data_IF_383534797155
#
_entry.id   IF_383534797155
#
_cell.length_a   1.000
_cell.length_b   1.000
_cell.length_c   1.000
_cell.angle_alpha   90.00
_cell.angle_beta   90.00
_cell.angle_gamma   90.00
#
_symmetry.space_group_name_H-M   'P 1'
#
loop_
_entity.id
_entity.type
_entity.pdbx_description
1 polymer ?
#
# COMPACT_ATOMS: atom_id res chain seq x y z
N UNK A 1 -5.14 -24.74 12.37
CA UNK A 1 -6.76 -23.96 11.56
C UNK A 1 -6.45 -24.81 10.53
N UNK A 2 -7.87 -25.35 10.11
CA UNK A 2 -8.07 -26.40 8.58
C UNK A 2 -7.91 -25.06 7.65
N UNK A 3 -7.87 -25.44 6.50
CA UNK A 3 -7.88 -24.95 5.26
C UNK A 3 -9.11 -24.41 4.78
N UNK A 4 -9.81 -24.83 4.93
CA UNK A 4 -11.70 -23.84 5.23
C UNK A 4 -11.50 -22.69 5.90
N UNK A 5 -11.16 -23.13 7.41
CA UNK A 5 -11.44 -22.26 8.18
C UNK A 5 -9.78 -20.65 8.21
N UNK A 6 -8.85 -21.31 7.18
CA UNK A 6 -7.69 -20.42 6.70
C UNK A 6 -8.99 -19.22 5.93
N UNK A 7 -9.43 -19.62 4.87
CA UNK A 7 -9.56 -19.32 3.58
C UNK A 7 -11.15 -18.24 3.88
N UNK A 8 -11.88 -18.98 4.95
CA UNK A 8 -12.76 -17.93 5.86
C UNK A 8 -12.13 -16.43 6.78
N UNK A 9 -10.71 -17.04 7.04
CA UNK A 9 -9.58 -16.23 8.20
C UNK A 9 -9.74 -14.76 7.30
N UNK A 10 -9.32 -15.08 6.33
CA UNK A 10 -9.08 -13.79 4.97
C UNK A 10 -10.14 -13.08 4.21
N UNK A 11 -11.35 -13.52 4.80
CA UNK A 11 -12.58 -12.47 4.45
C UNK A 11 -12.10 -11.62 5.68
N UNK A 12 -11.98 -11.85 6.77
CA UNK A 12 -11.25 -10.10 7.76
C UNK A 12 -11.10 -9.04 6.86
N UNK A 13 -9.87 -9.65 5.72
CA UNK A 13 -9.84 -8.05 4.81
C UNK A 13 -10.97 -7.57 4.23
N UNK A 14 -11.78 -8.10 3.95
CA UNK A 14 -13.37 -7.22 3.93
C UNK A 14 -13.66 -6.62 4.58
N UNK A 15 -12.97 -6.45 5.98
CA UNK A 15 -13.58 -5.58 7.05
C UNK A 15 -12.98 -4.20 6.69
N UNK A 16 -11.79 -4.16 6.16
CA UNK A 16 -10.91 -2.86 5.93
C UNK A 16 -11.63 -1.81 4.96
N UNK A 17 -12.55 -1.78 3.77
CA UNK A 17 -13.17 -1.42 3.20
C UNK A 17 -13.98 -1.20 3.43
N UNK A 18 -15.09 -2.07 4.89
CA UNK A 18 -16.57 -1.72 5.23
C UNK A 18 -16.09 -0.51 6.37
N UNK A 19 -15.06 -0.73 7.00
CA UNK A 19 -14.54 0.45 8.08
C UNK A 19 -14.97 1.82 7.95
N UNK A 20 -14.47 2.56 6.46
CA UNK A 20 -15.38 4.10 5.99
C UNK A 20 -16.59 4.11 6.00
N UNK A 21 -17.38 2.88 5.18
CA UNK A 21 -18.86 2.79 5.00
C UNK A 21 -19.44 3.02 6.82
N UNK A 22 -19.26 2.17 7.53
CA UNK A 22 -19.76 1.72 8.82
C UNK A 22 -19.56 3.21 9.60
N UNK A 23 -18.23 3.87 9.69
CA UNK A 23 -18.02 5.01 10.41
C UNK A 23 -19.04 6.51 9.75
N UNK A 24 -19.01 6.36 8.46
CA UNK A 24 -20.15 7.31 7.91
C UNK A 24 -21.42 6.95 8.57
N UNK A 25 -22.02 5.90 8.57
CA UNK A 25 -23.19 5.21 8.83
C UNK A 25 -23.46 5.61 10.39
N UNK A 26 -22.43 5.64 11.17
CA UNK A 26 -22.57 5.35 12.52
C UNK A 26 -22.51 6.79 12.67
N UNK A 27 -21.80 7.38 12.44
CA UNK A 27 -21.78 9.21 12.48
C UNK A 27 -22.83 9.88 12.09
N UNK A 28 -23.64 9.16 10.66
CA UNK A 28 -25.09 9.81 10.84
C UNK A 28 -25.85 9.41 11.41
N UNK A 29 -26.10 8.04 11.86
CA UNK A 29 -27.10 7.19 12.44
C UNK A 29 -27.24 7.83 14.15
N UNK A 30 -25.88 8.60 14.83
CA UNK A 30 -25.47 9.03 16.00
C UNK A 30 -25.73 10.60 16.03
N UNK A 31 -25.47 11.13 15.18
CA UNK A 31 -24.95 12.61 15.06
C UNK A 31 -23.41 13.23 15.50
N UNK A 32 -22.54 12.11 15.77
CA UNK A 32 -21.04 12.32 15.98
C UNK A 32 -20.11 11.52 14.81
N UNK A 33 -20.49 12.10 13.60
CA UNK A 33 -19.81 11.99 12.41
C UNK A 33 -18.76 12.48 12.45
N UNK A 34 -18.13 13.60 13.33
CA UNK A 34 -16.80 13.97 13.62
C UNK A 34 -15.71 12.99 14.12
N UNK A 35 -16.52 12.24 14.99
CA UNK A 35 -16.41 11.23 16.23
C UNK A 35 -15.57 9.79 15.92
N UNK A 36 -16.56 9.26 14.72
CA UNK A 36 -16.70 8.41 13.69
C UNK A 36 -15.72 8.03 12.69
N UNK A 37 -15.44 9.82 12.48
CA UNK A 37 -14.35 9.98 11.49
C UNK A 37 -12.88 9.35 11.64
N UNK A 38 -12.52 9.26 12.66
CA UNK A 38 -11.20 8.11 13.44
C UNK A 38 -11.33 7.16 13.36
N UNK A 39 -12.53 6.41 13.02
CA UNK A 39 -12.76 4.70 13.26
C UNK A 39 -11.83 4.65 12.76
N UNK A 40 -11.28 3.98 11.73
CA UNK A 40 -10.28 3.21 11.08
C UNK A 40 -8.78 3.57 11.92
N UNK A 41 -8.22 4.74 12.01
CA UNK A 41 -7.43 4.86 12.88
C UNK A 41 -7.46 4.14 14.55
N UNK A 42 -8.41 4.66 14.81
CA UNK A 42 -8.79 3.62 16.62
C UNK A 42 -8.84 2.19 16.13
N UNK A 43 -9.28 1.60 14.88
CA UNK A 43 -9.42 0.13 14.60
C UNK A 43 -7.91 -0.22 14.61
N UNK A 44 -7.38 0.73 13.70
CA UNK A 44 -5.71 0.09 13.03
C UNK A 44 -5.02 0.63 13.95
N UNK A 45 -4.48 0.80 14.77
CA UNK A 45 -3.83 1.71 16.15
C UNK A 45 -4.31 1.41 17.37
N UNK A 46 -5.33 0.86 17.67
CA UNK A 46 -5.91 0.39 19.10
C UNK A 46 -6.17 -0.93 19.03
N UNK A 47 -7.93 -1.24 18.60
CA UNK A 47 -7.99 -2.37 18.10
C UNK A 47 -7.36 -3.77 17.64
N UNK A 48 -6.83 -3.64 16.65
CA UNK A 48 -6.61 -4.28 15.63
C UNK A 48 -5.01 -4.63 16.89
N UNK A 49 -4.16 -4.11 17.19
CA UNK A 49 -3.03 -4.55 18.26
C UNK A 49 -3.35 -5.19 19.57
N UNK A 50 -4.61 -4.54 20.08
CA UNK A 50 -4.95 -5.43 21.12
C UNK A 50 -5.60 -6.86 20.71
N UNK A 51 -6.16 -6.65 19.72
CA UNK A 51 -6.95 -8.22 19.26
C UNK A 51 -5.93 -9.33 19.20
N UNK A 52 -4.65 -8.81 18.47
CA UNK A 52 -3.13 -9.77 18.20
C UNK A 52 -2.69 -9.73 19.27
N UNK A 53 -2.86 -8.95 20.33
CA UNK A 53 -1.82 -9.47 22.00
C UNK A 53 -2.85 -9.93 22.05
N UNK A 54 -4.37 -10.49 22.88
CA UNK A 54 -5.05 -11.08 23.34
C UNK A 54 -5.20 -12.89 22.28
N UNK A 55 -5.09 -12.84 20.77
CA UNK A 55 -4.91 -13.62 19.86
C UNK A 55 -4.04 -14.82 20.05
N UNK A 56 -2.75 -13.69 19.82
CA UNK A 56 -1.03 -14.32 19.81
C UNK A 56 -0.82 -14.42 18.13
N UNK A 57 -0.21 -14.96 18.31
CA UNK A 57 1.23 -15.32 17.08
C UNK A 57 0.73 -16.48 16.23
N UNK A 58 0.56 -16.40 14.63
CA UNK A 58 1.24 -17.56 14.11
C UNK A 58 2.52 -17.45 13.48
N UNK A 59 3.18 -18.59 14.24
CA UNK A 59 4.86 -18.69 14.02
C UNK A 59 4.35 -19.69 12.70
N UNK A 60 3.73 -20.57 11.80
CA UNK A 60 3.63 -21.20 11.08
C UNK A 60 4.18 -20.90 9.53
N UNK A 61 5.06 -20.77 8.65
CA UNK A 61 5.49 -20.75 7.77
C UNK A 61 4.91 -21.79 6.74
N UNK A 62 3.70 -21.65 5.37
CA UNK A 62 3.49 -22.61 4.92
C UNK A 62 4.58 -23.45 4.10
N UNK A 63 4.68 -24.67 3.65
CA UNK A 63 5.49 -24.94 2.99
C UNK A 63 5.45 -24.49 1.42
N UNK A 64 6.63 -24.72 0.77
CA UNK A 64 6.90 -24.18 -1.04
C UNK A 64 5.48 -24.39 -1.58
N UNK A 65 5.14 -25.96 -1.45
CA UNK A 65 4.14 -26.12 -1.97
C UNK A 65 2.54 -25.67 -2.22
N UNK A 66 3.05 -25.53 -0.47
CA UNK A 66 0.80 -25.11 -0.12
C UNK A 66 0.85 -23.07 -0.49
N UNK A 67 2.05 -22.64 -0.14
CA UNK A 67 2.36 -21.55 -1.28
C UNK A 67 1.59 -21.37 -2.62
N UNK A 68 2.66 -21.98 -3.37
CA UNK A 68 2.49 -22.29 -4.64
C UNK A 68 0.73 -22.49 -5.21
N UNK A 69 -0.10 -23.81 -4.47
CA UNK A 69 -1.22 -23.96 -4.36
C UNK A 69 -2.24 -22.84 -4.01
N UNK A 70 -1.81 -21.68 -2.74
CA UNK A 70 -2.36 -20.58 -2.47
C UNK A 70 -2.32 -19.48 -3.92
N UNK A 71 -1.12 -19.61 -4.17
CA UNK A 71 -1.03 -18.18 -5.29
C UNK A 71 -1.94 -18.72 -6.97
N UNK A 72 -1.98 -19.74 -6.29
CA UNK A 72 -2.58 -20.32 -7.67
C UNK A 72 -4.05 -20.40 -7.47
N UNK A 73 -4.98 -20.72 -6.53
CA UNK A 73 -6.21 -20.68 -6.13
C UNK A 73 -7.06 -19.31 -6.60
N UNK A 74 -8.57 -19.75 -7.31
CA UNK A 74 -8.98 -19.12 -7.68
C UNK A 74 -9.83 -17.41 -6.55
N UNK A 75 -10.01 -18.23 -5.29
CA UNK A 75 -10.71 -17.87 -3.90
C UNK A 75 -9.43 -16.66 -3.68
N UNK A 76 -8.37 -16.91 -3.54
CA UNK A 76 -7.92 -15.66 -3.14
C UNK A 76 -6.93 -14.44 -3.94
N UNK A 77 -7.11 -15.18 -5.32
CA UNK A 77 -7.17 -14.13 -6.73
C UNK A 77 -8.22 -13.31 -6.59
N UNK A 78 -9.52 -14.17 -6.06
CA UNK A 78 -10.75 -13.01 -6.39
C UNK A 78 -10.72 -12.11 -5.41
N UNK A 79 -10.33 -12.39 -3.56
CA UNK A 79 -10.20 -11.47 -3.04
C UNK A 79 -9.02 -10.34 -3.37
N UNK A 80 -7.87 -10.94 -3.64
CA UNK A 80 -6.92 -9.94 -4.31
C UNK A 80 -7.54 -9.03 -5.24
N UNK A 81 -8.35 -9.58 -6.67
CA UNK A 81 -9.18 -9.07 -7.31
C UNK A 81 -10.06 -7.70 -7.15
N UNK A 82 -10.56 -8.46 -6.32
CA UNK A 82 -11.89 -7.25 -6.08
C UNK A 82 -11.40 -5.86 -4.98
N UNK A 83 -10.38 -5.92 -5.04
CA UNK A 83 -9.77 -4.56 -4.36
C UNK A 83 -9.40 -3.47 -5.30
N UNK A 84 -9.42 -3.88 -6.36
CA UNK A 84 -9.71 -2.57 -7.65
C UNK A 84 -11.36 -2.14 -7.82
N UNK A 85 -11.94 -3.14 -7.87
CA UNK A 85 -13.66 -2.55 -8.49
C UNK A 85 -13.73 -1.58 -7.05
N UNK A 86 -13.67 -2.34 -5.75
CA UNK A 86 -13.96 -1.52 -4.26
C UNK A 86 -12.98 -0.25 -3.92
N UNK A 87 -12.12 -0.39 -4.38
CA UNK A 87 -11.00 0.90 -4.33
C UNK A 87 -11.46 2.42 -5.47
N UNK A 88 -12.11 1.56 -6.57
CA UNK A 88 -12.49 2.46 -7.97
C UNK A 88 -14.04 3.00 -6.96
N UNK A 89 -15.03 2.34 -6.34
CA UNK A 89 -15.86 2.81 -5.67
C UNK A 89 -15.77 3.97 -4.51
N UNK A 90 -14.94 3.33 -3.40
CA UNK A 90 -14.51 3.81 -2.34
C UNK A 90 -13.92 5.30 -2.73
N UNK A 91 -13.10 5.75 -3.15
CA UNK A 91 -12.50 6.75 -3.54
C UNK A 91 -13.56 8.32 -3.96
N UNK A 92 -14.09 8.26 -5.18
CA UNK A 92 -15.33 9.04 -5.42
C UNK A 92 -16.22 9.27 -4.22
N UNK A 93 -16.61 7.93 -3.29
CA UNK A 93 -17.39 7.77 -2.15
C UNK A 93 -17.28 8.41 -1.38
N UNK A 94 -16.12 8.08 -1.08
CA UNK A 94 -15.21 8.89 0.05
C UNK A 94 -14.92 10.28 -0.40
N UNK A 95 -14.70 11.01 -1.03
CA UNK A 95 -14.42 12.26 -1.94
C UNK A 95 -15.58 13.09 -1.36
N UNK A 96 -16.93 12.38 -2.20
CA UNK A 96 -18.04 12.86 -2.03
C UNK A 96 -18.14 13.08 -0.45
N UNK A 97 -18.16 11.97 0.20
CA UNK A 97 -18.82 12.25 2.15
C UNK A 97 -17.71 13.64 3.07
N UNK A 98 -16.64 13.40 2.13
CA UNK A 98 -15.57 14.73 2.94
C UNK A 98 -16.18 15.95 2.24
N UNK A 99 -16.83 16.08 1.51
CA UNK A 99 -17.80 17.47 1.07
C UNK A 99 -18.85 17.46 2.02
N UNK A 100 -19.82 16.86 2.45
CA UNK A 100 -21.07 16.67 2.34
C UNK A 100 -21.61 15.81 3.48
N UNK A 101 -20.83 15.36 4.11
CA UNK A 101 -20.93 14.57 5.42
C UNK A 101 -21.23 15.51 6.65
N UNK A 102 -20.98 16.83 6.52
CA UNK A 102 -21.03 17.94 7.30
C UNK A 102 -19.99 17.88 8.25
N UNK A 103 -18.68 17.24 7.93
CA UNK A 103 -17.34 17.21 8.78
C UNK A 103 -16.69 18.88 9.64
N UNK A 104 -16.90 18.94 10.54
CA UNK A 104 -15.55 19.74 11.33
C UNK A 104 -14.35 19.89 10.21
N UNK A 105 -13.51 20.46 10.64
CA UNK A 105 -11.93 20.63 10.07
C UNK A 105 -11.32 19.16 10.59
N UNK A 106 -11.64 19.08 12.04
CA UNK A 106 -11.06 17.98 12.92
C UNK A 106 -11.67 16.34 12.22
N UNK A 107 -13.15 16.53 12.27
CA UNK A 107 -13.65 14.91 11.11
C UNK A 107 -12.90 14.92 10.07
N UNK A 108 -12.83 16.38 9.19
CA UNK A 108 -12.08 16.28 7.68
C UNK A 108 -10.99 15.42 7.56
N UNK A 109 -9.97 15.89 9.01
CA UNK A 109 -8.73 15.28 9.34
C UNK A 109 -9.02 13.71 9.19
N UNK A 110 -9.82 13.31 9.94
CA UNK A 110 -9.96 11.58 11.10
C UNK A 110 -10.02 11.08 9.40
N UNK A 111 -11.22 11.53 8.27
CA UNK A 111 -11.53 11.17 7.26
C UNK A 111 -10.53 11.04 6.54
N UNK A 112 -9.41 12.13 6.23
CA UNK A 112 -8.71 11.57 5.20
C UNK A 112 -7.33 10.81 5.72
N UNK A 113 -7.02 10.58 7.45
CA UNK A 113 -6.15 9.73 7.54
C UNK A 113 -7.10 7.92 7.57
N UNK A 114 -8.36 8.03 7.90
CA UNK A 114 -9.08 6.85 7.37
C UNK A 114 -8.96 6.10 6.58
N UNK A 115 -9.11 7.39 5.34
CA UNK A 115 -9.30 6.65 3.96
C UNK A 115 -7.78 6.39 3.23
N UNK A 116 -6.95 7.28 3.70
CA UNK A 116 -5.67 6.88 3.05
C UNK A 116 -4.83 5.82 3.92
N UNK A 117 -5.99 5.00 5.18
CA UNK A 117 -4.89 3.81 5.62
C UNK A 117 -5.66 2.94 4.78
N UNK A 118 -7.59 3.05 4.98
CA UNK A 118 -7.58 2.21 4.12
C UNK A 118 -7.17 1.89 2.24
N UNK A 119 -6.49 3.06 1.84
CA UNK A 119 -5.41 3.09 0.34
C UNK A 119 -4.75 2.43 0.37
N UNK A 120 -3.64 2.28 2.08
CA UNK A 120 -2.47 1.91 1.99
C UNK A 120 -2.92 -0.02 1.97
N UNK A 121 -3.74 -0.53 2.62
CA UNK A 121 -4.06 -1.57 2.91
C UNK A 121 -4.50 -2.13 1.47
N UNK A 122 -5.56 -1.58 0.56
CA UNK A 122 -6.38 -2.17 -0.33
C UNK A 122 -6.04 -1.77 -2.05
N UNK A 123 -4.98 -0.39 -1.76
CA UNK A 123 -4.63 0.06 -3.03
C UNK A 123 -3.32 -0.66 -2.85
N UNK A 124 -2.32 -0.20 -2.04
CA UNK A 124 -1.16 -0.56 -2.09
C UNK A 124 -0.31 -1.97 -2.01
N UNK A 125 -0.84 -2.34 -0.97
CA UNK A 125 -0.64 -3.99 -0.48
C UNK A 125 -1.36 -4.87 -1.71
N UNK A 126 -2.67 -4.52 -2.08
CA UNK A 126 -2.89 -5.44 -3.21
C UNK A 126 -1.79 -5.02 -4.75
N UNK A 127 -1.69 -3.86 -5.09
CA UNK A 127 -0.51 -3.81 -5.59
C UNK A 127 0.38 -4.20 -5.56
N UNK A 128 1.41 -4.27 -4.51
CA UNK A 128 2.71 -5.03 -4.65
C UNK A 128 2.70 -6.13 -4.84
N UNK A 129 1.12 -7.20 -4.35
CA UNK A 129 1.09 -8.75 -4.65
C UNK A 129 0.84 -8.77 -6.38
N UNK A 130 0.36 -7.93 -7.02
CA UNK A 130 -0.48 -7.77 -8.12
C UNK A 130 0.86 -7.72 -9.44
N UNK A 131 2.18 -6.68 -8.66
CA UNK A 131 2.87 -6.28 -9.87
C UNK A 131 3.93 -7.19 -10.24
N UNK A 132 4.14 -8.46 -8.68
CA UNK A 132 4.98 -9.18 -8.66
C UNK A 132 4.43 -10.72 -9.51
N UNK A 133 3.20 -10.59 -10.23
CA UNK A 133 2.36 -11.49 -11.16
C UNK A 133 3.26 -11.48 -12.61
N UNK A 134 2.98 -12.70 -12.58
CA UNK A 134 3.81 -12.80 -14.10
C UNK A 134 2.40 -12.39 -15.01
N UNK A 135 0.89 -12.55 -14.70
CA UNK A 135 0.26 -11.98 -16.02
C UNK A 135 -0.19 -10.76 -16.32
N UNK A 136 -0.28 -10.22 -17.62
CA UNK A 136 -0.30 -8.71 -17.26
C UNK A 136 -1.43 -8.08 -17.24
N UNK A 137 -2.71 -8.71 -16.79
CA UNK A 137 -3.70 -8.03 -16.59
C UNK A 137 -3.89 -8.08 -14.74
N UNK A 138 -3.16 -8.70 -14.49
CA UNK A 138 -3.07 -8.17 -13.04
C UNK A 138 -1.83 -7.22 -12.40
N UNK A 139 -1.53 -7.29 -13.23
CA UNK A 139 0.04 -6.29 -13.28
C UNK A 139 -0.65 -4.67 -13.63
N UNK A 140 -1.38 -4.91 -14.82
CA UNK A 140 -2.11 -3.53 -14.89
C UNK A 140 -3.13 -2.94 -13.79
N UNK A 141 -3.56 -4.12 -13.14
CA UNK A 141 -4.70 -3.88 -12.32
C UNK A 141 -3.45 -2.81 -10.95
N UNK A 142 -2.51 -3.88 -10.43
CA UNK A 142 -1.99 -3.04 -10.26
C UNK A 142 -1.29 -1.94 -10.19
N UNK A 143 -1.19 -1.61 -11.14
CA UNK A 143 -0.78 0.11 -12.07
C UNK A 143 -1.86 0.62 -11.98
N UNK A 144 -3.34 0.75 -12.20
CA UNK A 144 -4.27 1.23 -11.67
C UNK A 144 -4.65 1.66 -10.17
N UNK A 145 -4.76 0.38 -9.25
CA UNK A 145 -4.15 0.39 -7.93
C UNK A 145 -3.69 1.71 -7.41
N UNK A 146 -2.21 1.86 -8.14
CA UNK A 146 -1.21 3.08 -7.24
C UNK A 146 -1.37 4.05 -7.60
N UNK A 147 -1.83 4.28 -9.15
CA UNK A 147 -2.91 5.34 -9.73
C UNK A 147 -3.81 5.89 -8.87
N UNK A 148 -4.95 5.16 -8.10
CA UNK A 148 -5.40 5.34 -7.53
C UNK A 148 -5.28 6.46 -5.74
N UNK A 149 -4.04 6.12 -5.57
CA UNK A 149 -2.84 6.63 -4.63
C UNK A 149 -2.01 7.45 -5.07
N UNK A 150 -1.70 7.95 -6.22
CA UNK A 150 -0.81 8.87 -7.15
C UNK A 150 1.00 8.26 -6.76
N UNK A 151 0.60 6.97 -6.73
CA UNK A 151 1.85 5.92 -6.40
C UNK A 151 2.32 5.37 -7.15
N UNK A 152 2.22 5.36 -8.57
CA UNK A 152 2.37 4.55 -9.68
C UNK A 152 4.07 4.13 -10.06
N UNK A 153 4.95 5.40 -9.63
CA UNK A 153 6.12 4.84 -9.14
C UNK A 153 6.71 3.62 -8.83
N UNK A 154 6.11 3.57 -7.49
CA UNK A 154 6.23 1.89 -7.06
C UNK A 154 6.13 0.76 -8.05
N UNK A 155 5.74 1.17 -8.78
CA UNK A 155 5.42 -0.75 -9.65
C UNK A 155 6.82 -0.88 -9.95
N UNK A 156 7.72 0.44 -10.63
CA UNK A 156 8.83 0.32 -11.39
C UNK A 156 9.74 0.33 -10.13
N UNK A 157 10.16 1.26 -9.21
CA UNK A 157 11.11 1.51 -8.05
C UNK A 157 10.78 0.13 -7.34
N UNK A 158 9.92 -0.50 -6.69
CA UNK A 158 9.48 -1.83 -5.93
C UNK A 158 10.63 -2.72 -6.28
N UNK A 159 10.06 -3.37 -7.87
CA UNK A 159 10.80 -4.67 -8.13
C UNK A 159 11.87 -4.51 -9.00
N UNK A 160 12.35 -3.10 -9.69
CA UNK A 160 14.02 -3.25 -9.94
C UNK A 160 14.76 -1.94 -9.39
N UNK A 161 14.07 -1.75 -8.27
CA UNK A 161 15.24 -0.62 -7.15
C UNK A 161 14.83 -1.45 -6.05
N UNK A 162 14.04 -1.11 -5.05
CA UNK A 162 13.99 -1.80 -3.60
C UNK A 162 14.44 -3.41 -3.69
N UNK A 163 13.95 -4.48 -4.13
CA UNK A 163 14.04 -5.33 -4.14
C UNK A 163 15.42 -6.34 -4.24
N UNK A 164 16.49 -5.14 -5.50
CA UNK A 164 17.32 -5.52 -5.94
C UNK A 164 18.33 -5.03 -4.91
N UNK A 165 18.37 -3.61 -4.47
CA UNK A 165 18.96 -3.28 -3.55
C UNK A 165 18.69 -2.83 -1.84
N UNK A 166 17.74 -3.91 -1.60
CA UNK A 166 17.20 -3.74 -0.08
C UNK A 166 18.09 -4.43 0.70
N UNK A 167 18.22 -3.44 2.29
CA UNK A 167 19.13 -3.78 3.49
C UNK A 167 20.35 -3.10 2.66
N UNK A 168 20.46 -2.03 1.12
CA UNK A 168 22.48 -1.64 0.78
C UNK A 168 22.40 -0.07 1.11
N UNK A 169 23.07 0.74 1.17
CA UNK A 169 22.73 2.31 0.83
C UNK A 169 22.35 2.74 -0.45
N UNK A 170 22.27 2.14 -1.38
CA UNK A 170 21.19 2.02 -2.46
C UNK A 170 20.06 2.22 -2.35
N UNK A 171 19.43 1.76 -1.47
CA UNK A 171 18.06 1.51 -1.36
C UNK A 171 17.22 2.59 -0.01
N UNK A 172 16.51 2.94 -0.61
CA UNK A 172 16.17 4.29 0.11
C UNK A 172 14.84 4.09 0.83
N UNK A 173 14.24 3.04 0.88
CA UNK A 173 13.33 2.60 1.60
C UNK A 173 14.10 1.73 2.57
N UNK A 174 15.41 1.56 2.95
CA UNK A 174 16.32 1.21 4.02
C UNK A 174 16.72 1.77 4.82
N UNK A 175 15.80 1.78 6.02
CA UNK A 175 16.15 2.63 6.93
C UNK A 175 17.46 2.43 7.52
N UNK A 176 18.21 3.37 7.84
CA UNK A 176 19.88 3.37 8.75
C UNK A 176 19.48 3.43 9.97
N UNK A 177 20.44 2.56 10.74
CA UNK A 177 20.79 3.24 12.39
C UNK A 177 21.16 4.31 12.95
N UNK A 178 19.88 4.42 13.93
CA UNK A 178 19.97 5.48 14.08
C UNK A 178 19.14 7.23 13.23
N UNK A 179 18.80 6.78 12.19
CA UNK A 179 17.92 7.47 11.32
C UNK A 179 16.46 7.88 11.86
N UNK A 180 15.97 9.22 12.12
CA UNK A 180 14.92 9.29 12.57
C UNK A 180 13.71 9.23 11.16
N UNK A 181 12.50 8.73 11.89
CA UNK A 181 11.12 8.97 11.02
C UNK A 181 11.48 9.67 9.97
N UNK A 182 11.03 11.29 10.52
CA UNK A 182 11.06 12.66 10.18
C UNK A 182 12.36 12.78 9.05
N UNK A 183 13.28 12.21 9.23
CA UNK A 183 14.48 12.37 8.25
C UNK A 183 14.64 10.87 7.28
N UNK A 184 13.68 9.83 7.44
CA UNK A 184 13.59 8.97 6.57
C UNK A 184 12.60 9.26 5.34
N UNK A 185 11.36 9.72 6.06
CA UNK A 185 9.97 9.52 5.36
C UNK A 185 10.05 10.41 4.24
N UNK A 186 10.95 11.60 4.01
CA UNK A 186 10.85 12.64 3.03
C UNK A 186 11.87 12.59 2.06
N UNK A 187 12.98 11.44 2.56
CA UNK A 187 14.18 11.12 1.49
C UNK A 187 13.66 10.01 0.73
N UNK A 188 12.90 9.29 1.30
CA UNK A 188 12.56 7.92 0.69
C UNK A 188 11.41 8.61 -0.25
N UNK A 189 10.53 9.75 -0.32
CA UNK A 189 9.70 9.85 -1.29
C UNK A 189 10.49 10.32 -2.66
N UNK A 190 11.22 11.43 -2.39
CA UNK A 190 11.89 12.06 -3.25
C UNK A 190 12.57 11.35 -3.67
N UNK A 191 13.76 10.03 -3.42
CA UNK A 191 14.43 9.59 -3.98
C UNK A 191 13.24 8.19 -5.03
N UNK A 192 12.63 7.43 -4.55
CA UNK A 192 11.65 6.34 -4.68
C UNK A 192 11.24 7.07 -6.38
N UNK A 193 10.53 8.60 -6.29
CA UNK A 193 9.90 8.85 -7.26
C UNK A 193 11.15 8.69 -8.03
N UNK A 194 12.22 9.40 -8.28
CA UNK A 194 13.26 10.17 -9.09
C UNK A 194 13.67 8.82 -9.53
N UNK A 195 14.17 8.13 -8.81
CA UNK A 195 15.07 6.49 -8.88
C UNK A 195 13.51 5.20 -9.95
N UNK A 196 12.50 5.57 -9.65
CA UNK A 196 11.13 4.62 -10.76
C UNK A 196 11.69 5.69 -12.10
N UNK A 197 11.66 6.74 -11.87
CA UNK A 197 11.85 7.27 -13.59
C UNK A 197 13.40 7.27 -13.91
N UNK A 198 14.25 6.81 -13.08
CA UNK A 198 15.50 6.78 -13.58
C UNK A 198 15.81 5.47 -13.99
N UNK A 199 14.85 4.40 -13.75
CA UNK A 199 14.90 3.13 -14.24
C UNK A 199 13.80 2.55 -15.25
N UNK A 200 12.90 3.41 -15.51
CA UNK A 200 11.95 3.01 -16.45
C UNK A 200 13.00 3.87 -17.79
N UNK A 201 13.44 4.90 -17.30
CA UNK A 201 14.25 5.41 -18.36
C UNK A 201 15.18 4.74 -19.04
N UNK A 202 16.55 3.91 -17.70
CA UNK A 202 16.75 3.06 -18.51
C UNK A 202 17.03 1.76 -18.97
N UNK A 203 15.53 1.23 -18.93
CA UNK A 203 14.90 0.45 -19.69
C UNK A 203 14.58 0.74 -20.68
N UNK A 204 14.28 1.86 -21.32
CA UNK A 204 13.69 1.97 -22.49
C UNK A 204 14.97 2.55 -23.22
N UNK A 205 16.13 3.17 -22.38
CA UNK A 205 17.33 3.27 -23.34
C UNK A 205 17.60 2.06 -23.51
N UNK A 206 18.41 0.99 -22.79
CA UNK A 206 18.63 -0.12 -23.38
C UNK A 206 17.52 -1.42 -24.98
N UNK A 207 16.17 -0.42 -24.84
CA UNK A 207 15.20 -0.55 -26.14
C UNK A 207 15.76 -0.06 -26.97
N UNK A 208 16.62 1.33 -27.24
CA UNK A 208 16.97 2.22 -27.96
C UNK A 208 15.79 2.85 -27.76
N UNK A 209 14.98 3.54 -26.86
CA UNK A 209 13.94 4.69 -26.99
C UNK A 209 14.48 6.22 -26.02
N UNK A 210 13.48 6.72 -25.87
CA UNK A 210 14.38 7.94 -25.17
C UNK A 210 12.99 7.60 -23.99
N UNK A 211 14.02 8.33 -23.00
CA UNK A 211 12.69 8.71 -21.59
C UNK A 211 11.46 9.11 -21.77
N UNK A 212 10.78 9.98 -22.67
CA UNK A 212 10.24 10.26 -23.25
C UNK A 212 9.08 9.56 -24.15
N UNK A 213 9.47 8.46 -24.40
CA UNK A 213 8.99 7.48 -25.74
C UNK A 213 7.87 7.34 -24.71
N UNK A 214 6.65 7.08 -25.17
CA UNK A 214 5.05 6.59 -25.42
C UNK A 214 5.22 5.19 -24.67
N UNK A 215 5.91 4.50 -24.50
CA UNK A 215 6.60 2.86 -23.70
C UNK A 215 6.87 3.12 -22.08
N UNK A 216 7.02 4.64 -22.16
CA UNK A 216 7.17 4.92 -20.79
C UNK A 216 5.68 4.97 -20.11
N UNK A 217 5.69 3.48 -19.11
CA UNK A 217 4.63 3.13 -18.48
C UNK A 217 4.47 4.29 -17.12
N UNK A 218 5.18 4.64 -16.91
CA UNK A 218 5.13 6.10 -15.68
C UNK A 218 4.48 7.23 -16.20
N UNK A 219 4.47 7.40 -17.55
CA UNK A 219 3.91 8.69 -18.41
C UNK A 219 2.28 8.21 -18.16
N UNK A 220 1.93 7.31 -18.25
CA UNK A 220 0.06 6.57 -18.30
C UNK A 220 -0.31 6.51 -16.82
N UNK A 221 0.70 6.25 -16.12
CA UNK A 221 0.12 5.76 -14.77
C UNK A 221 -0.21 7.17 -13.94
N UNK A 222 0.54 8.02 -14.30
CA UNK A 222 0.18 9.75 -13.70
C UNK A 222 -0.39 10.62 -15.04
N UNK A 223 -0.56 10.20 -15.87
CA UNK A 223 -1.90 10.53 -16.77
C UNK A 223 -3.28 9.88 -16.14
N UNK A 224 -3.26 8.69 -15.76
CA UNK A 224 -4.26 8.17 -15.30
C UNK A 224 -5.11 9.02 -14.14
N UNK A 225 -3.86 8.94 -12.94
CA UNK A 225 -3.65 9.79 -11.79
C UNK A 225 -4.55 11.13 -12.03
N UNK A 226 -3.72 11.85 -13.04
CA UNK A 226 -4.37 13.19 -13.02
C UNK A 226 -5.20 13.22 -13.96
N UNK A 227 -6.24 12.20 -14.46
CA UNK A 227 -7.46 11.99 -15.48
C UNK A 227 -8.77 11.82 -13.93
N UNK A 228 -8.03 11.17 -12.77
CA UNK A 228 -9.42 11.10 -11.90
C UNK A 228 -9.07 12.06 -10.84
N UNK A 229 -7.83 13.05 -10.75
CA UNK A 229 -7.87 14.42 -10.25
C UNK A 229 -8.54 15.41 -11.08
N UNK A 230 -9.20 15.46 -12.26
CA UNK A 230 -9.94 16.30 -13.07
C UNK A 230 -10.96 15.94 -13.40
N UNK A 231 -11.55 14.35 -13.30
CA UNK A 231 -12.86 14.31 -12.95
C UNK A 231 -13.44 14.57 -11.81
N UNK A 232 -12.33 14.24 -10.35
CA UNK A 232 -13.23 14.86 -8.98
C UNK A 232 -13.36 16.05 -9.33
N UNK A 233 -12.19 16.96 -9.63
CA UNK A 233 -12.42 18.69 -9.84
C UNK A 233 -13.74 19.25 -10.53
N UNK A 234 -14.15 18.62 -11.52
CA UNK A 234 -14.97 18.84 -12.39
C UNK A 234 -16.52 18.20 -11.76
N UNK A 235 -16.78 17.55 -11.27
CA UNK A 235 -17.64 17.08 -10.21
C UNK A 235 -18.04 17.56 -8.79
N UNK A 236 -17.28 17.49 -8.18
CA UNK A 236 -16.78 17.95 -6.96
C UNK A 236 -16.20 19.30 -6.74
N UNK A 237 -15.40 19.75 -7.33
CA UNK A 237 -14.21 20.77 -6.81
C UNK A 237 -13.15 20.65 -6.59
N UNK A 238 -12.50 21.38 -6.80
CA UNK A 238 -11.09 21.32 -5.84
C UNK A 238 -10.41 21.48 -5.01
N UNK A 239 -11.82 20.81 -3.92
CA UNK A 239 -11.81 20.25 -2.62
C UNK A 239 -11.67 19.29 -2.63
N UNK A 240 -12.38 18.47 -3.73
CA UNK A 240 -11.99 17.07 -4.06
C UNK A 240 -10.28 16.31 -4.25
N UNK A 241 -10.44 17.61 -5.40
CA UNK A 241 -8.79 17.07 -5.70
C UNK A 241 -7.59 17.13 -4.45
N UNK A 242 -7.85 18.07 -3.81
CA UNK A 242 -7.33 18.39 -1.91
C UNK A 242 -7.15 16.98 -1.65
N UNK A 243 -8.90 16.68 -1.27
CA UNK A 243 -8.74 14.89 -0.57
C UNK A 243 -8.05 14.10 -1.41
N UNK A 244 -8.70 13.74 -2.24
CA UNK A 244 -7.74 12.75 -3.38
C UNK A 244 -6.13 12.81 -3.13
N UNK A 245 -5.49 14.00 -2.93
CA UNK A 245 -3.90 14.17 -2.97
C UNK A 245 -3.73 14.22 -1.50
N UNK A 246 -4.32 14.09 -0.54
CA UNK A 246 -4.47 14.15 0.69
C UNK A 246 -4.61 12.57 1.35
N UNK A 247 -5.14 12.17 1.03
CA UNK A 247 -5.94 10.72 1.08
C UNK A 247 -4.18 9.79 0.50
N UNK A 248 -4.11 10.22 -0.74
CA UNK A 248 -3.11 9.69 -1.71
C UNK A 248 -1.62 9.58 -0.95
N UNK A 249 -0.94 11.23 -0.06
CA UNK A 249 0.08 11.28 0.63
C UNK A 249 0.00 10.55 2.15
N UNK A 250 -1.15 9.93 3.03
CA UNK A 250 -1.08 9.04 4.00
C UNK A 250 -1.14 7.72 3.79
N UNK A 251 -1.87 7.48 2.57
CA UNK A 251 -1.45 5.76 1.84
C UNK A 251 0.01 5.88 1.42
N UNK A 252 0.89 6.54 1.09
CA UNK A 252 2.46 6.35 0.39
C UNK A 252 2.91 6.62 1.80
N UNK A 253 2.58 7.54 2.48
CA UNK A 253 3.36 7.56 3.70
C UNK A 253 3.07 6.29 5.18
N UNK A 254 2.11 5.72 4.72
CA UNK A 254 2.11 4.94 5.77
C UNK A 254 2.94 3.54 5.05
N UNK A 255 3.32 3.31 3.86
CA UNK A 255 3.56 2.24 2.79
C UNK A 255 5.13 2.80 3.51
N UNK A 256 5.63 3.96 3.60
CA UNK A 256 7.28 4.16 3.74
C UNK A 256 7.78 4.16 5.50
N UNK A 257 6.17 4.56 6.38
CA UNK A 257 6.44 3.81 8.26
C UNK A 257 6.68 2.23 8.40
N UNK A 258 5.97 1.76 7.15
CA UNK A 258 6.03 0.08 7.70
C UNK A 258 7.38 -0.68 6.70
N UNK A 259 7.97 0.17 5.48
CA UNK A 259 9.16 0.19 5.00
C UNK A 259 10.54 0.53 6.03
N UNK A 260 10.02 1.50 6.79
CA UNK A 260 10.91 2.14 8.10
C UNK A 260 11.32 1.29 9.13
N UNK A 261 10.08 0.34 9.96
CA UNK A 261 10.28 -0.84 10.66
C UNK A 261 11.07 -1.97 10.26
N UNK A 262 10.18 -2.22 9.10
CA UNK A 262 10.88 -3.27 8.32
C UNK A 262 12.04 -3.84 8.01
N UNK A 263 13.10 -2.86 8.25
CA UNK A 263 14.51 -2.38 7.38
C UNK A 263 15.42 -1.53 8.32
N UNK A 264 14.61 -1.12 9.57
CA UNK A 264 14.96 -0.32 10.35
C UNK A 264 16.48 -0.84 10.56
N UNK A 265 17.58 -0.25 10.75
CA UNK A 265 18.99 -0.67 10.85
C UNK A 265 20.07 -1.92 10.23
N UNK A 266 18.91 -2.61 9.14
CA UNK A 266 19.92 -3.73 8.64
C UNK A 266 20.16 -3.54 7.42
N UNK A 267 21.52 -4.19 7.52
CA UNK A 267 22.19 -3.79 6.00
C UNK A 267 23.04 -5.37 5.70
N UNK A 268 22.69 -5.52 4.94
CA UNK A 268 23.92 -6.67 4.11
C UNK A 268 25.11 -6.25 3.98
N UNK A 269 26.02 -7.46 4.05
CA UNK A 269 27.70 -7.58 3.46
C UNK A 269 27.86 -7.21 2.30
N UNK A 270 28.75 -6.38 2.10
CA UNK A 270 29.25 -6.13 0.93
C UNK A 270 30.23 -7.74 0.76
N UNK A 271 30.45 -8.05 -0.24
CA UNK A 271 31.23 -9.63 -0.48
C UNK A 271 31.79 -9.54 -1.87
N UNK A 272 31.95 -8.53 -2.07
CA UNK A 272 33.69 -7.94 -3.28
C UNK A 272 33.57 -6.37 -3.51
N UNK A 273 33.63 -6.10 -4.81
CA UNK A 273 33.72 -4.97 -5.63
C UNK A 273 32.06 -4.72 -6.51
N UNK A 274 31.25 -3.54 -5.52
CA UNK A 274 29.84 -3.45 -5.99
C UNK A 274 29.07 -4.42 -6.13
N UNK A 275 29.34 -5.63 -4.82
CA UNK A 275 28.05 -6.70 -4.87
C UNK A 275 28.11 -6.80 -3.40
N UNK A 276 26.82 -7.23 -2.86
CA UNK A 276 25.68 -7.03 -1.61
C UNK A 276 25.92 -8.67 -1.79
N UNK A 277 25.88 -9.74 -0.39
CA UNK A 277 25.38 -10.44 -0.23
C UNK A 277 23.68 -10.79 -0.47
N UNK A 278 23.20 -12.29 -0.81
CA UNK A 278 22.04 -12.16 -1.13
C UNK A 278 21.05 -11.64 -0.19
N UNK A 279 19.89 -11.35 -0.44
CA UNK A 279 18.81 -11.04 0.20
C UNK A 279 17.81 -11.90 1.00
N UNK A 280 17.94 -12.02 1.95
CA UNK A 280 17.67 -13.79 2.99
C UNK A 280 16.65 -12.84 4.59
N UNK A 281 16.35 -13.41 5.04
CA UNK A 281 15.14 -13.28 6.48
C UNK A 281 15.73 -12.48 7.68
N UNK A 282 17.38 -12.40 7.44
CA UNK A 282 17.89 -11.56 7.82
C UNK A 282 18.07 -9.79 7.39
N UNK A 283 17.23 -9.87 6.43
CA UNK A 283 17.34 -8.50 5.87
C UNK A 283 15.88 -7.95 6.03
N UNK A 284 14.95 -8.23 6.24
CA UNK A 284 13.67 -8.04 7.00
C UNK A 284 13.23 -8.40 8.66
N UNK A 285 12.60 -7.21 9.22
CA UNK A 285 12.01 -7.49 10.41
C UNK A 285 10.56 -8.10 9.86
N UNK A 286 10.49 -9.02 10.73
CA UNK A 286 9.18 -9.82 10.43
C UNK A 286 8.19 -9.60 11.63
N UNK A 287 6.87 -9.35 11.68
CA UNK A 287 6.09 -9.68 12.96
C UNK A 287 5.28 -10.84 11.71
N UNK A 288 4.49 -11.97 13.27
CA UNK A 288 4.13 -12.97 13.20
C UNK A 288 2.89 -12.84 13.83
N UNK A 289 1.92 -11.39 14.16
CA UNK A 289 0.95 -11.41 14.84
C UNK A 289 -0.35 -12.06 13.64
N UNK A 290 -1.21 -12.70 14.08
CA UNK A 290 -2.56 -13.66 13.10
C UNK A 290 -3.56 -12.91 12.19
N UNK A 291 -3.95 -11.45 12.99
CA UNK A 291 -4.77 -11.01 12.49
C UNK A 291 -4.37 -10.04 11.67
N UNK A 292 -3.13 -9.11 12.39
CA UNK A 292 -2.37 -8.49 10.95
C UNK A 292 -2.04 -8.64 9.82
N UNK A 293 -1.80 -10.27 9.99
CA UNK A 293 -1.13 -10.86 8.93
C UNK A 293 -2.51 -11.56 8.13
N UNK A 294 -3.72 -11.38 8.50
CA UNK A 294 -4.88 -11.55 7.58
C UNK A 294 -5.17 -11.03 6.92
N UNK A 295 -4.96 -9.19 7.62
CA UNK A 295 -5.55 -8.23 7.04
C UNK A 295 -4.74 -7.55 6.14
N UNK A 296 -3.37 -8.31 6.17
CA UNK A 296 -2.38 -7.61 5.16
C UNK A 296 -2.06 -8.18 4.38
N UNK A 297 -2.50 -9.05 4.21
CA UNK A 297 -2.41 -9.98 3.21
C UNK A 297 -0.24 -10.85 3.57
N UNK A 298 -0.51 -10.76 4.91
CA UNK A 298 0.91 -11.48 4.90
C UNK A 298 2.34 -10.65 4.89
N UNK A 299 1.68 -9.50 4.58
CA UNK A 299 2.82 -8.21 4.00
C UNK A 299 3.89 -8.36 4.99
N UNK A 300 3.66 -8.29 6.16
CA UNK A 300 4.57 -7.97 7.31
C UNK A 300 5.34 -9.66 7.54
N UNK A 301 5.38 -10.65 6.78
CA UNK A 301 6.32 -11.70 6.10
C UNK A 301 7.00 -11.35 4.74
N UNK A 302 8.29 -10.64 5.23
CA UNK A 302 8.86 -9.96 3.83
C UNK A 302 10.40 -11.35 3.72
N UNK A 303 9.92 -12.49 4.24
CA UNK A 303 10.79 -13.64 4.81
C UNK A 303 10.25 -14.97 5.03
#
# INVERSE_FOLDING_TARGET
MSDRTKKLAYLLFLTTPAVPLLSWWLGQATGYINVFAWLTVIEVYGLIPVVDYLVGEDRLNPDDSSEDSMRTDLWYKLLLWSCLPVMLALIPWAAYQYLHAGFSWVGKLGWILSVGIVSSTLAINAAHELIHKRSKGERLMGGVLLSLVCYAGFKIEHVRGHHVNVATPEDASTARRGQSIYQFVPRAWLHNFVNAWRLEAQRLQYRGHSAWHWRNELIWWYALSTAIAIALDTWLGSAAVAFFLLQAAVAFTFLEVVNYLEHYGLERRRVGQGRYERTTHLHSWNSDYLLTNLLLFQLQRHS
#
